data_IF_499069320945
#
_entry.id   IF_499069320945
#
_cell.length_a   1.000
_cell.length_b   1.000
_cell.length_c   1.000
_cell.angle_alpha   90.00
_cell.angle_beta   90.00
_cell.angle_gamma   90.00
#
_symmetry.space_group_name_H-M   'P 1'
#
loop_
_entity.id
_entity.type
_entity.pdbx_description
1 polymer ?
#
# COMPACT_ATOMS: atom_id res chain seq x y z
N UNK A 1 -0.41 29.93 -14.30
CA UNK A 1 -1.28 29.52 -12.90
C UNK A 1 -0.62 29.53 -12.26
N UNK A 2 -1.14 30.26 -11.14
CA UNK A 2 -0.35 30.51 -9.67
C UNK A 2 -0.87 29.39 -9.03
N UNK A 3 0.48 29.24 -7.75
CA UNK A 3 0.91 28.13 -7.02
C UNK A 3 -0.49 27.81 -5.80
N UNK A 4 -2.00 28.61 -6.15
CA UNK A 4 -3.25 28.39 -5.30
C UNK A 4 -3.64 26.93 -6.41
N UNK A 5 -3.82 27.64 -7.55
CA UNK A 5 -4.52 26.65 -8.54
C UNK A 5 -4.14 25.07 -8.34
N UNK A 6 -2.64 25.41 -8.69
CA UNK A 6 -1.87 23.96 -8.49
C UNK A 6 -2.27 23.26 -7.28
N UNK A 7 -1.99 23.82 -6.08
CA UNK A 7 -2.38 23.05 -4.63
C UNK A 7 -3.97 23.09 -4.51
N UNK A 8 -5.09 23.58 -4.87
CA UNK A 8 -6.33 23.43 -5.18
C UNK A 8 -6.97 21.78 -6.15
N UNK A 9 -5.63 21.87 -7.19
CA UNK A 9 -5.92 20.62 -8.14
C UNK A 9 -5.47 19.25 -7.34
N UNK A 10 -4.34 19.40 -6.95
CA UNK A 10 -3.65 18.66 -6.02
C UNK A 10 -4.55 17.84 -4.83
N UNK A 11 -5.06 18.98 -4.26
CA UNK A 11 -5.95 18.49 -2.89
C UNK A 11 -6.96 17.76 -3.30
N UNK A 12 -7.47 18.37 -4.87
CA UNK A 12 -8.89 17.77 -5.63
C UNK A 12 -8.68 16.06 -6.02
N UNK A 13 -7.42 16.19 -6.48
CA UNK A 13 -6.79 14.45 -6.87
C UNK A 13 -7.01 13.78 -6.01
N UNK A 14 -6.02 13.83 -5.14
CA UNK A 14 -5.64 13.28 -3.54
C UNK A 14 -7.46 12.87 -2.95
N UNK A 15 -8.26 13.83 -2.82
CA UNK A 15 -9.66 13.45 -2.78
C UNK A 15 -10.28 12.85 -2.95
N UNK A 16 -10.23 12.58 -4.56
CA UNK A 16 -11.02 11.84 -5.57
C UNK A 16 -10.14 10.33 -5.34
N UNK A 17 -8.90 10.25 -5.37
CA UNK A 17 -8.53 8.99 -5.23
C UNK A 17 -8.41 7.96 -3.96
N UNK A 18 -8.15 9.17 -2.66
CA UNK A 18 -8.50 8.70 -1.41
C UNK A 18 -10.01 7.84 -1.65
N UNK A 19 -10.94 8.82 -2.12
CA UNK A 19 -12.35 7.80 -1.88
C UNK A 19 -12.79 6.74 -2.95
N UNK A 20 -12.17 6.90 -4.01
CA UNK A 20 -11.83 5.80 -4.76
C UNK A 20 -11.46 4.42 -3.67
N UNK A 21 -10.78 4.61 -3.23
CA UNK A 21 -9.48 3.72 -2.27
C UNK A 21 -10.24 3.02 -1.12
N UNK A 22 -10.96 3.86 -0.57
CA UNK A 22 -12.19 3.66 0.36
C UNK A 22 -13.16 2.74 0.24
N UNK A 23 -13.68 3.21 -1.13
CA UNK A 23 -15.44 2.45 -2.14
C UNK A 23 -14.66 1.13 -2.28
N UNK A 24 -13.28 0.88 -3.00
CA UNK A 24 -12.81 -0.03 -3.79
C UNK A 24 -12.43 -1.05 -2.38
N UNK A 25 -12.24 -0.50 -1.21
CA UNK A 25 -11.10 -1.69 -0.26
C UNK A 25 -12.03 -2.79 0.16
N UNK A 26 -13.24 -2.63 0.18
CA UNK A 26 -14.24 -3.52 1.05
C UNK A 26 -14.43 -4.83 -0.45
N UNK A 27 -14.30 -4.78 -1.89
CA UNK A 27 -14.15 -5.67 -2.93
C UNK A 27 -12.78 -5.95 -3.19
N UNK A 28 -11.99 -5.17 -2.96
CA UNK A 28 -10.60 -6.13 -3.13
C UNK A 28 -10.69 -7.12 -2.28
N UNK A 29 -10.67 -6.78 -0.79
CA UNK A 29 -10.49 -7.72 0.47
C UNK A 29 -11.66 -8.61 0.51
N UNK A 30 -12.57 -8.97 -0.29
CA UNK A 30 -13.68 -9.87 -0.36
C UNK A 30 -13.18 -11.21 -1.83
N UNK A 31 -12.53 -10.35 -2.79
CA UNK A 31 -12.11 -11.24 -4.10
C UNK A 31 -11.00 -11.87 -3.33
N UNK A 32 -9.95 -10.84 -2.72
CA UNK A 32 -8.73 -11.52 -2.07
C UNK A 32 -9.50 -12.93 -1.49
N UNK A 33 -10.29 -12.70 -0.40
CA UNK A 33 -10.79 -13.78 0.38
C UNK A 33 -11.65 -14.98 -0.53
N UNK A 34 -12.23 -14.46 -1.38
CA UNK A 34 -12.96 -15.82 -2.45
C UNK A 34 -11.52 -16.11 -3.43
N UNK A 35 -10.76 -15.45 -3.92
CA UNK A 35 -9.12 -16.44 -4.69
C UNK A 35 -7.79 -16.98 -3.52
N UNK A 36 -8.17 -16.89 -2.12
CA UNK A 36 -7.65 -17.55 -1.53
C UNK A 36 -7.68 -19.36 -1.51
N UNK A 37 -8.98 -18.90 -1.82
CA UNK A 37 -9.89 -20.35 -1.44
C UNK A 37 -11.39 -20.54 -2.12
N UNK A 38 -11.46 -20.72 -3.26
CA UNK A 38 -12.64 -20.21 -4.16
C UNK A 38 -13.48 -21.77 -3.88
N UNK A 39 -13.26 -22.70 -3.46
CA UNK A 39 -14.30 -23.82 -3.08
C UNK A 39 -14.62 -23.84 -1.94
N UNK A 40 -14.16 -23.19 -1.01
CA UNK A 40 -14.92 -22.67 0.47
C UNK A 40 -15.90 -21.58 0.49
N UNK A 41 -16.19 -21.10 -0.72
CA UNK A 41 -16.88 -19.96 -0.66
C UNK A 41 -18.40 -20.62 -1.35
N UNK A 42 -19.45 -20.66 -0.58
CA UNK A 42 -20.56 -21.09 -0.70
C UNK A 42 -21.50 -20.08 -1.44
N UNK A 43 -21.67 -19.07 -1.33
CA UNK A 43 -22.34 -18.15 -2.32
C UNK A 43 -21.51 -17.38 -3.59
N UNK A 44 -20.16 -18.00 -3.88
CA UNK A 44 -19.26 -17.39 -4.89
C UNK A 44 -20.31 -16.53 -5.87
N UNK A 45 -20.45 -17.65 -6.39
CA UNK A 45 -21.82 -17.51 -7.70
C UNK A 45 -22.27 -16.20 -7.82
N UNK A 46 -23.07 -16.25 -6.75
CA UNK A 46 -24.24 -15.14 -6.67
C UNK A 46 -23.35 -13.86 -6.65
N UNK A 47 -22.06 -13.90 -5.81
CA UNK A 47 -21.56 -12.71 -5.09
C UNK A 47 -20.83 -12.42 -6.37
N UNK A 48 -19.96 -13.13 -7.53
CA UNK A 48 -18.63 -12.73 -8.42
C UNK A 48 -19.25 -11.69 -9.22
N UNK A 49 -20.27 -11.46 -9.73
CA UNK A 49 -21.20 -10.90 -10.53
C UNK A 49 -20.59 -9.21 -9.99
N UNK A 50 -21.13 -9.00 -8.69
CA UNK A 50 -21.60 -7.64 -8.03
C UNK A 50 -20.31 -7.06 -7.67
N UNK A 51 -19.25 -8.34 -7.38
CA UNK A 51 -17.80 -7.78 -7.40
C UNK A 51 -16.97 -7.45 -8.46
N UNK A 52 -17.67 -7.94 -9.57
CA UNK A 52 -17.38 -7.55 -11.05
C UNK A 52 -17.74 -6.30 -11.32
N UNK A 53 -18.40 -5.72 -11.01
CA UNK A 53 -19.49 -4.44 -11.17
C UNK A 53 -18.91 -3.38 -10.68
N UNK A 54 -18.49 -3.46 -9.31
CA UNK A 54 -17.81 -3.36 -8.29
C UNK A 54 -16.44 -2.36 -8.91
N UNK A 55 -15.92 -3.65 -9.72
CA UNK A 55 -14.63 -3.16 -10.38
C UNK A 55 -14.52 -2.05 -11.44
N UNK A 56 -15.74 -2.67 -12.07
CA UNK A 56 -16.01 -1.42 -13.17
C UNK A 56 -16.83 -0.54 -12.95
N UNK A 57 -17.12 0.00 -11.79
CA UNK A 57 -17.34 1.12 -11.43
C UNK A 57 -16.52 1.82 -10.90
N UNK A 58 -15.34 1.28 -10.47
CA UNK A 58 -13.87 1.42 -9.82
C UNK A 58 -13.35 1.88 -11.49
N UNK A 59 -13.18 1.51 -12.10
CA UNK A 59 -12.42 1.85 -12.95
C UNK A 59 -13.22 2.89 -13.76
N UNK A 60 -14.43 3.36 -14.01
CA UNK A 60 -15.06 4.04 -14.81
C UNK A 60 -14.57 5.29 -13.88
N UNK A 61 -14.93 5.17 -12.65
CA UNK A 61 -14.36 6.64 -11.87
C UNK A 61 -12.78 6.89 -11.99
N UNK A 62 -12.15 5.98 -12.01
CA UNK A 62 -10.76 5.82 -12.28
C UNK A 62 -10.33 6.97 -13.23
N UNK A 63 -11.08 6.45 -14.77
CA UNK A 63 -10.77 6.94 -16.12
C UNK A 63 -11.27 8.64 -15.58
N UNK A 64 -12.20 8.65 -15.14
CA UNK A 64 -13.19 9.65 -15.02
C UNK A 64 -12.23 11.24 -14.05
N UNK A 65 -11.03 10.84 -13.79
CA UNK A 65 -9.94 11.42 -12.34
C UNK A 65 -9.13 12.21 -13.34
N UNK A 66 -8.81 13.17 -13.65
CA UNK A 66 -7.83 13.85 -14.66
C UNK A 66 -6.45 13.63 -13.47
N UNK A 67 -5.06 13.32 -14.19
CA UNK A 67 -3.90 12.95 -13.56
C UNK A 67 -3.35 14.26 -13.52
N UNK A 68 -2.86 14.43 -12.63
CA UNK A 68 -1.68 15.10 -12.03
C UNK A 68 -0.45 15.15 -13.38
N UNK A 69 -0.49 16.01 -13.20
CA UNK A 69 1.38 16.32 -14.57
C UNK A 69 2.63 15.43 -13.50
N UNK A 70 2.97 14.34 -14.30
CA UNK A 70 3.94 13.55 -13.39
C UNK A 70 3.19 12.54 -12.97
N UNK A 71 2.36 12.08 -12.88
CA UNK A 71 1.28 11.37 -12.17
C UNK A 71 0.75 10.47 -13.13
N UNK A 72 0.80 10.63 -14.36
CA UNK A 72 -0.03 10.13 -15.25
C UNK A 72 0.18 8.86 -15.38
N UNK A 73 1.14 8.19 -15.58
CA UNK A 73 1.63 7.17 -15.72
C UNK A 73 1.37 5.99 -14.58
N UNK A 74 1.46 6.39 -12.99
CA UNK A 74 1.14 5.58 -11.80
C UNK A 74 -0.57 5.52 -11.80
N UNK A 75 -0.84 6.74 -12.56
CA UNK A 75 -2.85 6.61 -12.74
C UNK A 75 -3.12 5.93 -13.95
N UNK A 76 -2.38 5.58 -14.91
CA UNK A 76 -2.60 4.90 -15.88
C UNK A 76 -2.24 3.29 -15.35
N UNK A 77 -1.36 2.85 -14.93
CA UNK A 77 -1.20 1.87 -14.46
C UNK A 77 -2.34 1.49 -13.25
N UNK A 78 -2.75 2.31 -12.76
CA UNK A 78 -4.20 1.78 -11.82
C UNK A 78 -5.44 1.40 -12.80
N UNK A 79 -5.70 2.23 -13.94
CA UNK A 79 -7.05 1.80 -14.80
C UNK A 79 -6.54 0.71 -15.57
N UNK A 80 -5.16 0.54 -16.26
CA UNK A 80 -4.99 -1.11 -16.56
C UNK A 80 -5.30 -1.94 -15.39
N UNK A 81 -4.47 -1.72 -14.41
CA UNK A 81 -4.78 -2.76 -13.54
C UNK A 81 -6.25 -3.03 -12.70
N UNK A 82 -7.45 -2.17 -12.87
CA UNK A 82 -8.35 -2.73 -12.61
C UNK A 82 -9.28 -3.04 -13.66
N UNK A 83 -9.00 -2.87 -14.81
CA UNK A 83 -9.91 -3.77 -16.04
C UNK A 83 -9.31 -4.52 -16.13
N UNK A 84 -8.03 -5.18 -16.00
CA UNK A 84 -7.39 -6.50 -15.60
C UNK A 84 -8.16 -7.28 -14.83
N UNK A 85 -8.33 -6.71 -13.74
CA UNK A 85 -8.58 -7.40 -12.19
C UNK A 85 -10.17 -7.66 -12.79
N UNK A 86 -10.95 -6.91 -12.96
CA UNK A 86 -12.32 -7.16 -13.96
C UNK A 86 -12.33 -8.05 -14.76
N UNK A 87 -11.57 -8.54 -15.61
CA UNK A 87 -11.55 -9.33 -16.40
C UNK A 87 -11.27 -10.53 -16.07
N UNK A 88 -10.46 -10.92 -15.17
CA UNK A 88 -9.59 -12.10 -14.31
C UNK A 88 -10.99 -12.67 -13.46
N UNK A 89 -12.28 -11.63 -13.14
CA UNK A 89 -13.04 -12.05 -12.22
C UNK A 89 -14.11 -12.11 -13.41
N UNK A 90 -14.32 -11.78 -14.21
CA UNK A 90 -15.14 -12.25 -15.12
C UNK A 90 -14.56 -13.60 -15.47
N UNK A 91 -13.78 -14.08 -16.06
CA UNK A 91 -12.86 -15.36 -16.47
C UNK A 91 -13.95 -16.19 -15.11
N UNK A 92 -13.37 -15.81 -14.28
CA UNK A 92 -13.76 -16.82 -12.79
C UNK A 92 -14.89 -16.89 -12.50
N UNK A 93 -16.29 -16.02 -12.72
CA UNK A 93 -17.37 -15.74 -12.43
C UNK A 93 -18.09 -16.82 -13.96
N UNK A 94 -17.26 -16.51 -15.01
CA UNK A 94 -18.18 -17.85 -15.77
C UNK A 94 -17.41 -19.31 -15.67
N UNK A 95 -16.20 -19.35 -15.32
CA UNK A 95 -16.11 -20.56 -14.81
C UNK A 95 -17.00 -21.36 -14.10
N UNK A 96 -17.06 -20.53 -12.47
CA UNK A 96 -17.87 -21.01 -11.17
C UNK A 96 -19.32 -21.28 -11.89
N UNK A 97 -20.11 -20.32 -12.50
CA UNK A 97 -21.15 -20.55 -13.39
C UNK A 97 -21.43 -21.99 -14.34
N UNK A 98 -20.16 -22.57 -14.86
CA UNK A 98 -20.38 -23.40 -15.64
C UNK A 98 -20.01 -24.58 -14.97
N UNK A 99 -18.99 -24.56 -14.00
CA UNK A 99 -18.30 -25.79 -13.67
C UNK A 99 -18.17 -25.98 -12.06
N UNK A 100 -18.85 -24.78 -10.94
CA UNK A 100 -18.43 -24.49 -9.84
C UNK A 100 -17.87 -24.36 -9.80
N UNK A 101 -17.49 -23.60 -8.32
CA UNK A 101 -16.24 -22.77 -7.41
C UNK A 101 -14.74 -23.55 -7.18
N UNK A 102 -14.82 -24.99 -7.38
CA UNK A 102 -14.22 -25.84 -7.73
C UNK A 102 -13.37 -25.74 -8.87
N UNK A 103 -14.22 -25.43 -9.72
CA UNK A 103 -13.64 -25.13 -11.24
C UNK A 103 -12.10 -24.16 -11.44
N UNK A 104 -12.51 -23.25 -10.47
CA UNK A 104 -12.09 -21.60 -10.36
C UNK A 104 -10.73 -21.94 -10.25
N UNK A 105 -9.97 -22.79 -9.25
CA UNK A 105 -8.97 -23.53 -9.02
C UNK A 105 -7.52 -22.81 -9.84
N UNK A 106 -8.15 -23.32 -11.10
CA UNK A 106 -7.56 -23.74 -12.22
C UNK A 106 -7.23 -21.66 -12.57
N UNK A 107 -7.44 -20.96 -12.27
CA UNK A 107 -7.39 -19.53 -12.35
C UNK A 107 -7.25 -18.85 -11.41
N UNK A 108 -6.87 -19.52 -10.08
CA UNK A 108 -6.55 -18.35 -8.98
C UNK A 108 -5.21 -17.54 -9.28
N UNK A 109 -4.18 -18.29 -9.77
CA UNK A 109 -2.78 -17.67 -9.86
C UNK A 109 -3.03 -16.76 -10.55
N UNK A 110 -3.96 -16.22 -12.05
CA UNK A 110 -3.81 -15.13 -12.54
C UNK A 110 -4.34 -14.57 -12.17
N UNK A 111 -6.07 -14.75 -11.18
CA UNK A 111 -7.23 -13.75 -10.74
C UNK A 111 -5.95 -13.17 -9.71
N UNK A 112 -5.47 -13.65 -8.55
CA UNK A 112 -4.76 -13.22 -7.86
C UNK A 112 -3.72 -12.34 -7.72
N UNK A 113 -2.70 -12.78 -9.06
CA UNK A 113 -1.53 -11.67 -10.11
C UNK A 113 -2.79 -10.24 -10.34
N UNK A 114 -3.49 -10.51 -10.73
CA UNK A 114 -4.53 -9.59 -11.29
C UNK A 114 -5.07 -8.13 -9.72
N UNK A 115 -5.55 -9.05 -8.98
CA UNK A 115 -5.83 -8.46 -7.96
C UNK A 115 -4.98 -8.00 -6.92
N UNK A 116 -3.45 -8.13 -6.89
CA UNK A 116 -1.94 -7.45 -6.60
C UNK A 116 -1.59 -6.93 -7.40
N UNK A 117 -1.87 -7.14 -8.64
CA UNK A 117 -1.36 -5.52 -9.59
C UNK A 117 -2.35 -4.59 -8.90
N UNK A 118 -3.66 -4.53 -9.03
CA UNK A 118 -4.63 -3.54 -8.35
C UNK A 118 -3.96 -2.67 -6.98
N UNK A 119 -3.46 -3.46 -5.98
CA UNK A 119 -2.83 -3.03 -4.88
C UNK A 119 -1.43 -2.29 -5.15
N UNK A 120 -0.89 -2.87 -6.14
CA UNK A 120 0.55 -2.36 -6.40
C UNK A 120 0.37 -1.15 -7.23
N UNK A 121 -0.62 -0.95 -7.79
CA UNK A 121 -0.95 0.38 -8.77
C UNK A 121 -1.03 1.49 -7.41
N UNK A 122 -2.29 1.14 -6.99
CA UNK A 122 -2.76 1.82 -5.56
C UNK A 122 -1.48 2.23 -4.38
N UNK A 123 -0.03 1.54 -4.13
CA UNK A 123 0.76 1.94 -3.48
C UNK A 123 1.59 2.56 -4.20
N UNK A 124 1.84 2.40 -5.46
CA UNK A 124 2.65 3.03 -6.59
C UNK A 124 1.97 4.68 -6.69
N UNK A 125 0.55 5.04 -6.84
CA UNK A 125 0.23 6.36 -6.31
C UNK A 125 0.58 7.11 -4.72
N UNK A 126 1.06 5.82 -4.06
CA UNK A 126 1.07 6.97 -2.70
C UNK A 126 2.15 6.92 -2.47
N UNK A 127 3.27 6.55 -3.18
CA UNK A 127 4.73 6.61 -3.20
C UNK A 127 4.83 7.60 -4.61
N UNK A 128 4.10 8.21 -4.90
CA UNK A 128 4.34 9.37 -6.22
C UNK A 128 3.97 10.53 -5.49
N UNK A 129 2.44 10.82 -4.84
CA UNK A 129 2.22 11.45 -3.82
C UNK A 129 3.21 12.09 -3.02
N UNK A 130 3.80 11.15 -2.00
CA UNK A 130 5.09 11.38 -1.05
C UNK A 130 6.30 12.30 -1.43
N UNK A 131 6.59 11.76 -2.61
CA UNK A 131 7.58 11.89 -3.58
C UNK A 131 7.43 13.73 -4.14
N UNK A 132 5.96 13.94 -4.14
CA UNK A 132 5.60 15.17 -4.92
C UNK A 132 5.61 16.05 -3.73
N UNK A 133 5.28 16.26 -2.49
CA UNK A 133 5.32 16.70 -1.39
C UNK A 133 7.07 17.43 -1.09
N UNK A 134 6.78 18.79 -0.78
CA UNK A 134 7.99 19.41 -0.48
C UNK A 134 8.03 18.66 0.48
N UNK A 135 9.54 17.97 0.69
CA UNK A 135 10.29 17.94 2.07
C UNK A 135 10.60 18.88 2.65
N UNK A 136 9.63 18.98 3.67
CA UNK A 136 9.79 19.96 5.39
C UNK A 136 11.40 19.50 5.00
N UNK A 137 12.28 19.61 5.23
CA UNK A 137 13.83 19.56 5.38
C UNK A 137 13.62 19.70 7.04
N UNK A 138 12.50 18.61 7.80
CA UNK A 138 12.81 18.44 9.16
C UNK A 138 14.27 17.90 9.19
N UNK A 139 15.47 18.92 9.85
CA UNK A 139 16.79 19.02 10.29
C UNK A 139 17.19 17.64 10.24
N UNK A 140 17.73 16.86 9.12
CA UNK A 140 18.36 15.58 9.23
C UNK A 140 18.12 15.35 11.10
N UNK A 141 18.20 14.70 11.86
CA UNK A 141 18.34 14.42 13.29
C UNK A 141 19.93 13.06 13.19
N UNK A 142 21.03 13.75 13.29
CA UNK A 142 21.95 13.63 13.13
C UNK A 142 22.68 13.00 14.27
N UNK A 143 21.73 13.16 15.40
CA UNK A 143 22.01 12.61 16.66
C UNK A 143 21.64 11.27 16.86
N UNK A 144 20.44 10.75 16.24
CA UNK A 144 20.05 9.24 16.41
C UNK A 144 21.31 8.68 15.70
N UNK A 145 21.18 8.87 14.46
CA UNK A 145 22.41 8.42 13.82
C UNK A 145 23.77 7.90 14.19
N UNK A 146 24.03 9.30 14.97
CA UNK A 146 25.38 9.42 15.67
C UNK A 146 25.44 8.35 16.98
N UNK A 147 23.98 8.76 17.74
CA UNK A 147 23.77 7.27 18.67
C UNK A 147 24.04 6.35 18.86
N UNK A 148 23.24 5.67 17.34
CA UNK A 148 23.17 4.33 16.84
C UNK A 148 24.84 3.90 16.76
N UNK A 149 25.38 4.63 15.72
CA UNK A 149 26.63 4.35 15.27
C UNK A 149 27.68 4.47 16.78
N UNK A 150 27.92 5.22 17.96
CA UNK A 150 28.34 4.82 18.95
C UNK A 150 28.33 3.39 19.83
N UNK A 151 26.84 3.76 19.66
CA UNK A 151 26.07 2.03 20.51
C UNK A 151 27.14 1.18 20.51
N UNK A 152 26.47 1.01 18.44
CA UNK A 152 27.15 -0.18 17.68
C UNK A 152 28.86 -0.37 18.00
N UNK A 153 29.45 0.34 17.76
CA UNK A 153 30.84 0.70 17.98
C UNK A 153 31.51 -0.02 19.76
N UNK A 154 30.95 0.59 20.65
CA UNK A 154 30.75 0.11 21.70
C UNK A 154 30.64 -0.92 22.02
N UNK A 155 29.59 -1.55 21.36
CA UNK A 155 29.39 -3.20 21.36
C UNK A 155 30.70 -4.05 20.55
N UNK A 156 31.22 -3.51 20.01
CA UNK A 156 31.78 -4.50 18.88
C UNK A 156 33.19 -4.18 19.63
N UNK A 157 33.80 -3.00 20.08
CA UNK A 157 34.97 -2.87 20.56
C UNK A 157 35.01 -3.24 22.35
N UNK A 158 33.91 -3.39 22.88
CA UNK A 158 34.09 -3.93 24.17
C UNK A 158 33.86 -5.89 24.21
N UNK A 159 33.59 -6.12 23.36
CA UNK A 159 33.46 -7.67 22.64
C UNK A 159 34.99 -8.38 22.53
N UNK A 160 35.56 -7.34 22.20
CA UNK A 160 37.09 -7.97 21.65
C UNK A 160 37.94 -7.55 23.22
N UNK A 161 37.44 -6.96 24.47
CA UNK A 161 38.15 -6.40 25.38
C UNK A 161 37.68 -7.73 27.04
N UNK A 162 36.89 -7.85 27.22
CA UNK A 162 35.83 -8.19 28.23
C UNK A 162 35.98 -7.96 29.25
N UNK A 163 35.36 -6.21 29.29
CA UNK A 163 35.18 -5.71 30.33
C UNK A 163 33.37 -5.16 30.19
N UNK A 164 33.18 -6.08 31.16
CA UNK A 164 31.42 -7.01 31.27
C UNK A 164 31.00 -4.91 31.75
N UNK A 165 31.42 -3.61 32.76
CA UNK A 165 30.80 -2.44 32.75
C UNK A 165 30.16 -1.94 31.49
N UNK A 166 31.55 -1.77 30.64
CA UNK A 166 31.07 -1.32 28.95
C UNK A 166 29.88 -1.40 28.14
N UNK A 167 29.77 -3.22 28.29
CA UNK A 167 28.58 -4.06 27.55
C UNK A 167 27.05 -2.92 28.75
N UNK A 168 27.24 -2.88 29.68
CA UNK A 168 26.17 -2.50 30.20
C UNK A 168 25.52 -0.71 29.68
N UNK A 169 26.26 -0.25 30.10
CA UNK A 169 26.44 1.52 29.29
C UNK A 169 25.71 1.35 27.96
N UNK A 170 26.35 0.67 27.10
CA UNK A 170 26.11 0.39 25.36
C UNK A 170 24.36 0.00 25.23
N UNK A 171 24.47 -1.07 26.23
CA UNK A 171 22.76 -1.38 26.16
C UNK A 171 21.50 -0.29 27.04
N UNK A 172 22.05 0.25 27.78
CA UNK A 172 21.44 1.73 28.25
C UNK A 172 21.32 2.51 27.54
N UNK A 173 22.38 3.01 26.70
CA UNK A 173 22.24 4.12 25.52
C UNK A 173 21.25 3.73 24.29
N UNK A 174 21.29 2.45 24.05
CA UNK A 174 20.51 2.10 22.75
C UNK A 174 18.68 2.10 23.03
N UNK A 175 18.59 1.70 24.44
CA UNK A 175 17.26 1.53 25.12
C UNK A 175 16.54 2.61 25.44
N UNK A 176 17.84 4.21 25.71
CA UNK A 176 17.39 5.45 25.87
C UNK A 176 16.81 5.88 24.85
N UNK A 177 17.63 5.42 23.53
CA UNK A 177 16.85 5.76 22.24
C UNK A 177 16.22 5.57 21.65
N UNK A 178 15.85 4.92 21.77
CA UNK A 178 14.23 3.96 21.57
C UNK A 178 13.37 4.77 22.47
N UNK A 179 13.62 4.82 23.04
CA UNK A 179 12.50 5.79 23.94
C UNK A 179 12.26 7.39 23.84
N UNK A 180 13.57 7.95 23.30
CA UNK A 180 13.38 9.35 22.70
C UNK A 180 12.96 8.96 21.69
N UNK A 181 13.17 8.20 20.63
CA UNK A 181 12.60 8.04 19.24
C UNK A 181 10.80 7.97 19.41
N UNK A 182 10.68 6.95 20.72
CA UNK A 182 9.02 7.09 20.42
C UNK A 182 7.79 7.79 21.39
N UNK A 183 8.27 9.40 21.87
CA UNK A 183 7.83 10.37 21.88
C UNK A 183 7.38 11.11 20.90
N UNK A 184 6.16 10.99 20.36
CA UNK A 184 5.02 11.82 19.65
C UNK A 184 5.21 13.03 20.28
N UNK A 185 5.66 14.26 19.53
CA UNK A 185 5.23 15.60 19.49
C UNK A 185 3.57 16.13 19.82
N UNK A 186 3.35 15.86 21.12
CA UNK A 186 2.28 16.31 21.32
C UNK A 186 1.54 16.13 23.32
N UNK A 187 2.07 16.23 23.80
CA UNK A 187 2.38 15.82 24.97
C UNK A 187 3.78 16.51 25.83
N UNK A 188 3.00 18.11 26.19
CA UNK A 188 3.65 19.15 26.68
C UNK A 188 2.70 20.21 26.69
#
# INVERSE_FOLDING_TARGET
MSEIVRSEAAQGYENALERLRRELAPTLRALEVAAADPAACDDLEDELPRHQYALHVAAERALGIEPLAGWEEAHEELQVALAIAREETAQVAETVAEAGPAAAEALVWEWRGALFGVRLALQRLDATASSAAPQQAGGRAILPVLLLAAGVLSVLGGALAALWPVWAAGLVLVTLSTAVSGRRPGDA
#
